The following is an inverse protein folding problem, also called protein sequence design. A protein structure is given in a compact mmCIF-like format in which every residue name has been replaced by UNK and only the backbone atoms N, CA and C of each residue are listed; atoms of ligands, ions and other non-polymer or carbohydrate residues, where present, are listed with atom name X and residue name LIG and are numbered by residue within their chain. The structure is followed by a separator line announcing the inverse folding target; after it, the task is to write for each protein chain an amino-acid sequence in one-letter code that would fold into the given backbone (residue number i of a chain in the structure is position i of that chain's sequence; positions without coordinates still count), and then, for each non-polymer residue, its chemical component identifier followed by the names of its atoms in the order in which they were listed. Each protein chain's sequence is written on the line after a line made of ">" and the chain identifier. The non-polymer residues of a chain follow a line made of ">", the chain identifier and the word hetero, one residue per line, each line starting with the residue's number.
data_IF_753935078314
#
_entry.id   IF_753935078314
#
_cell.length_a   1.000
_cell.length_b   1.000
_cell.length_c   1.000
_cell.angle_alpha   90.00
_cell.angle_beta   90.00
_cell.angle_gamma   90.00
#
_symmetry.space_group_name_H-M   'P 1'
#
loop_
_entity.id
_entity.type
_entity.pdbx_description
1 polymer ?
#
# COMPACT_ATOMS: atom_id res chain seq x y z
N UNK A 1 -8.69 7.49 -21.40
CA UNK A 1 -7.82 9.07 -20.18
C UNK A 1 -7.35 7.98 -18.91
N UNK A 2 -6.28 8.35 -19.18
CA UNK A 2 -4.85 7.82 -17.73
C UNK A 2 -5.20 8.50 -16.71
N UNK A 3 -6.07 8.44 -15.25
CA UNK A 3 -6.08 9.42 -14.09
C UNK A 3 -4.55 9.20 -13.19
N UNK A 4 -4.06 10.28 -13.28
CA UNK A 4 -2.57 10.55 -12.68
C UNK A 4 -2.75 10.36 -11.37
N UNK A 5 -4.01 10.47 -10.18
CA UNK A 5 -4.78 10.72 -9.04
C UNK A 5 -5.30 9.12 -8.34
N UNK A 6 -5.26 8.30 -9.54
CA UNK A 6 -5.17 6.75 -8.96
C UNK A 6 -4.13 5.85 -7.58
N UNK A 7 -4.97 5.75 -6.68
CA UNK A 7 -4.40 5.03 -5.53
C UNK A 7 -3.81 3.72 -6.20
N UNK A 8 -4.12 3.29 -7.06
CA UNK A 8 -4.05 2.04 -7.53
C UNK A 8 -1.98 1.90 -7.94
N UNK A 9 -1.68 3.08 -8.19
CA UNK A 9 -0.16 2.99 -8.56
C UNK A 9 0.47 4.03 -7.00
N UNK A 10 2.20 3.06 -7.22
CA UNK A 10 2.80 3.87 -5.42
C UNK A 10 3.77 3.52 -5.83
N UNK A 11 4.96 4.72 -4.96
CA UNK A 11 6.58 3.79 -5.27
C UNK A 11 6.60 2.67 -4.05
N UNK A 12 7.60 1.62 -4.47
CA UNK A 12 8.07 0.54 -3.94
C UNK A 12 8.15 0.84 -2.56
N UNK A 13 8.71 2.20 -2.25
CA UNK A 13 8.86 2.35 -0.59
C UNK A 13 7.05 2.67 0.28
N UNK A 14 6.49 3.38 -0.85
CA UNK A 14 5.15 3.51 -0.03
C UNK A 14 4.46 2.13 0.02
N UNK A 15 4.36 1.32 -1.35
CA UNK A 15 4.11 0.23 -1.13
C UNK A 15 4.68 -0.87 -0.07
N UNK A 16 5.55 -0.48 0.29
CA UNK A 16 6.08 -1.49 1.56
C UNK A 16 5.87 -1.31 2.80
N UNK A 17 5.57 0.29 3.16
CA UNK A 17 5.34 0.78 4.35
C UNK A 17 3.75 0.47 4.70
N UNK A 18 3.09 0.52 3.23
CA UNK A 18 1.52 0.29 3.67
C UNK A 18 1.12 -1.39 4.09
N UNK A 19 1.88 -1.87 3.66
CA UNK A 19 2.03 -3.01 3.77
C UNK A 19 3.25 -3.91 5.02
N UNK A 20 3.40 -3.26 6.03
CA UNK A 20 4.33 -2.65 6.82
C UNK A 20 5.58 -4.12 6.45
N UNK A 21 6.19 -4.14 5.73
CA UNK A 21 7.22 -4.78 4.80
C UNK A 21 8.36 -3.17 5.11
N UNK A 22 9.62 -4.52 4.87
CA UNK A 22 10.82 -3.44 4.69
C UNK A 22 10.97 -2.58 3.68
N UNK A 23 11.63 -1.03 3.62
CA UNK A 23 11.52 -0.29 2.13
C UNK A 23 12.47 -0.76 1.20
N UNK A 24 13.04 -1.89 1.16
CA UNK A 24 13.60 -2.83 0.38
C UNK A 24 13.15 -3.54 -0.19
N UNK A 25 12.21 -4.31 0.33
CA UNK A 25 10.79 -5.62 0.11
C UNK A 25 10.92 -5.73 -1.37
N UNK A 26 10.33 -4.44 -2.05
CA UNK A 26 9.58 -4.71 -3.56
C UNK A 26 11.17 -4.95 -3.88
N UNK A 27 12.06 -4.35 -3.90
CA UNK A 27 13.40 -5.03 -4.63
C UNK A 27 13.86 -5.80 -4.95
N UNK A 28 14.05 -6.38 -3.14
CA UNK A 28 14.46 -7.43 -3.28
C UNK A 28 13.45 -8.90 -3.66
N UNK A 29 12.09 -8.80 -3.76
CA UNK A 29 11.16 -9.80 -4.33
C UNK A 29 11.23 -9.60 -5.51
N UNK A 30 11.05 -8.56 -6.34
CA UNK A 30 11.75 -8.15 -7.66
C UNK A 30 12.56 -9.01 -8.73
N UNK A 31 13.43 -9.30 -7.25
CA UNK A 31 14.99 -9.77 -8.01
C UNK A 31 15.16 -10.86 -7.46
N UNK A 32 14.87 -11.75 -6.67
CA UNK A 32 14.49 -13.24 -5.67
C UNK A 32 13.82 -14.00 -6.58
N UNK A 33 12.14 -13.51 -6.59
CA UNK A 33 10.97 -13.92 -7.35
C UNK A 33 10.10 -13.04 -8.51
N UNK A 34 11.26 -12.98 -9.69
CA UNK A 34 10.16 -11.78 -10.47
C UNK A 34 9.05 -12.22 -11.24
N UNK A 35 9.15 -13.91 -11.20
CA UNK A 35 8.05 -14.55 -11.66
C UNK A 35 6.33 -14.61 -11.02
N UNK A 36 6.77 -14.09 -9.79
CA UNK A 36 5.31 -13.79 -8.62
C UNK A 36 4.54 -12.29 -9.09
N UNK A 37 5.41 -11.54 -10.01
CA UNK A 37 4.62 -10.67 -10.24
C UNK A 37 4.51 -10.45 -11.65
N UNK A 38 3.23 -9.83 -11.81
CA UNK A 38 2.26 -10.24 -13.11
C UNK A 38 2.81 -9.29 -13.93
N UNK A 39 2.27 -9.65 -15.42
CA UNK A 39 3.03 -8.41 -16.12
C UNK A 39 2.52 -7.08 -16.43
N UNK A 40 2.83 -6.17 -16.23
CA UNK A 40 2.64 -4.82 -16.35
C UNK A 40 2.55 -4.48 -15.17
N UNK A 41 2.21 -5.38 -13.46
CA UNK A 41 2.21 -5.04 -12.46
C UNK A 41 3.48 -3.68 -11.62
N UNK A 42 4.68 -3.61 -12.22
CA UNK A 42 5.61 -3.06 -11.56
C UNK A 42 6.53 -2.12 -12.86
N UNK A 43 6.89 -1.30 -12.68
CA UNK A 43 7.51 -0.16 -13.67
C UNK A 43 8.71 0.21 -13.10
N UNK A 44 10.06 0.15 -13.75
CA UNK A 44 11.28 1.13 -13.19
C UNK A 44 11.72 2.00 -14.18
N UNK A 45 11.43 3.36 -13.12
CA UNK A 45 11.47 4.89 -13.63
C UNK A 45 13.00 5.36 -12.86
N UNK A 46 14.15 4.94 -13.92
CA UNK A 46 15.54 5.67 -13.13
C UNK A 46 15.59 4.10 -12.42
N UNK A 47 16.28 5.63 -11.08
CA UNK A 47 16.35 4.98 -9.52
C UNK A 47 14.97 4.43 -8.73
N UNK A 48 13.75 4.92 -9.02
CA UNK A 48 12.42 4.69 -8.54
C UNK A 48 11.88 3.65 -9.31
N UNK A 49 11.49 2.46 -7.99
CA UNK A 49 10.05 1.49 -9.05
C UNK A 49 8.72 1.61 -8.92
N UNK A 50 7.75 1.92 -9.47
CA UNK A 50 6.61 2.60 -9.64
C UNK A 50 5.90 0.80 -9.49
N UNK A 51 5.01 0.64 -8.02
CA UNK A 51 3.88 -0.65 -8.25
C UNK A 51 2.85 -0.55 -8.30
N UNK A 52 1.75 -1.73 -7.95
CA UNK A 52 0.09 -1.31 -8.40
C UNK A 52 0.05 -2.12 -7.28
N UNK A 53 -0.88 -1.99 -6.88
CA UNK A 53 -2.07 -2.35 -5.71
C UNK A 53 -1.90 -3.97 -6.26
N UNK A 54 -2.53 -4.31 -7.51
CA UNK A 54 -3.19 -5.57 -8.05
C UNK A 54 -1.00 -6.52 -7.68
N UNK A 55 -0.09 -5.72 -8.40
CA UNK A 55 1.18 -6.56 -8.17
C UNK A 55 1.57 -6.63 -6.69
N UNK A 56 1.47 -6.02 -5.59
CA UNK A 56 1.54 -6.28 -4.28
C UNK A 56 0.63 -7.33 -3.58
N UNK A 57 -0.55 -6.86 -4.21
CA UNK A 57 -1.32 -8.23 -3.65
C UNK A 57 -1.38 -9.58 -3.74
N UNK A 58 -0.65 -9.63 -5.28
CA UNK A 58 -0.71 -10.93 -5.66
C UNK A 58 0.88 -11.91 -5.43
N UNK A 59 1.76 -10.74 -5.14
CA UNK A 59 2.98 -11.07 -4.08
C UNK A 59 2.75 -11.39 -2.83
N UNK A 60 2.33 -10.87 -2.02
CA UNK A 60 2.17 -10.79 -0.69
C UNK A 60 0.94 -11.94 -0.17
N UNK A 61 -0.13 -11.87 -0.71
CA UNK A 61 -1.27 -12.09 -0.93
C UNK A 61 -1.94 -12.11 0.14
N UNK A 62 -1.60 -10.82 0.38
CA UNK A 62 -2.67 -9.80 0.79
C UNK A 62 -3.53 -8.66 0.51
N UNK A 63 -4.44 -8.60 0.52
CA UNK A 63 -5.44 -7.46 0.16
C UNK A 63 -5.00 -6.23 0.97
N UNK A 64 -4.98 -5.07 0.09
CA UNK A 64 -4.75 -3.17 0.53
C UNK A 64 -4.91 -3.11 2.19
N UNK A 65 -4.13 -3.12 2.63
CA UNK A 65 -4.41 -2.96 4.16
C UNK A 65 -4.88 -1.20 4.20
N UNK A 66 -4.99 -0.82 2.92
CA UNK A 66 -5.88 0.74 2.96
C UNK A 66 -6.96 0.50 3.21
N UNK A 67 -7.83 -0.33 2.71
CA UNK A 67 -9.08 -0.69 2.31
C UNK A 67 -10.25 -0.80 3.76
N UNK A 68 -9.77 -1.47 4.12
CA UNK A 68 -10.15 -2.16 5.29
C UNK A 68 -9.79 -1.06 6.59
N UNK A 69 -9.07 0.21 6.52
CA UNK A 69 -9.12 0.96 7.42
C UNK A 69 -10.50 2.45 6.90
N UNK A 70 -11.13 2.20 6.39
CA UNK A 70 -12.33 2.91 6.03
C UNK A 70 -14.02 2.61 6.97
N UNK A 71 -13.38 1.45 7.51
CA UNK A 71 -14.40 1.35 8.96
C UNK A 71 -14.11 1.65 10.44
N UNK A 72 -12.79 1.64 10.92
CA UNK A 72 -11.89 1.95 11.67
C UNK A 72 -12.21 3.09 12.53
N UNK A 73 -12.07 4.33 11.24
CA UNK A 73 -11.63 5.86 11.83
C UNK A 73 -13.12 6.29 12.44
N UNK A 74 -14.05 5.61 12.33
CA UNK A 74 -15.13 6.42 12.68
C UNK A 74 -15.85 6.03 13.87
N UNK A 75 -14.88 5.32 14.79
CA UNK A 75 -15.18 5.50 16.38
C UNK A 75 -14.36 6.30 17.37
N UNK A 76 -13.24 6.68 16.46
CA UNK A 76 -12.91 7.61 17.75
C UNK A 76 -13.14 9.03 17.90
N UNK A 77 -13.79 9.51 17.00
CA UNK A 77 -14.22 10.88 17.60
C UNK A 77 -15.36 10.79 18.74
N UNK A 78 -16.05 9.74 19.37
CA UNK A 78 -16.89 9.94 20.40
C UNK A 78 -16.62 9.83 21.45
N UNK A 79 -15.38 9.61 22.28
CA UNK A 79 -15.00 9.85 23.49
C UNK A 79 -14.29 10.72 24.29
N UNK A 80 -14.54 12.33 23.71
CA UNK A 80 -14.05 13.10 24.19
C UNK A 80 -14.69 14.22 24.26
N UNK A 81 -15.78 13.95 24.77
CA UNK A 81 -16.79 14.94 26.03
C UNK A 81 -17.56 14.61 26.79
N UNK A 82 -17.25 14.36 28.16
CA UNK A 82 -17.67 14.06 28.96
C UNK A 82 -16.99 14.24 30.15
N UNK A 83 -16.57 14.99 30.88
CA UNK A 83 -15.68 14.83 32.47
C UNK A 83 -15.63 16.40 32.24
N UNK A 84 -15.92 17.47 32.34
CA UNK A 84 -16.26 18.83 33.07
C UNK A 84 -17.44 19.00 33.30
N UNK A 85 -17.69 18.72 34.64
CA UNK A 85 -18.81 19.54 35.84
C UNK A 85 -19.60 18.57 36.91
N UNK A 86 -18.85 18.76 37.88
CA UNK A 86 -19.22 19.27 38.97
C UNK A 86 -17.95 19.22 39.98
#
# INVERSE_FOLDING_TARGET
>A
MINLNSDEIMSAQEASRIWGKSESYVRISLRQNPDKWPEGSYRRFGKTIIVTVDGMEAVTGQKDPRKDKSEHLADKERTHSEHHTC
#
